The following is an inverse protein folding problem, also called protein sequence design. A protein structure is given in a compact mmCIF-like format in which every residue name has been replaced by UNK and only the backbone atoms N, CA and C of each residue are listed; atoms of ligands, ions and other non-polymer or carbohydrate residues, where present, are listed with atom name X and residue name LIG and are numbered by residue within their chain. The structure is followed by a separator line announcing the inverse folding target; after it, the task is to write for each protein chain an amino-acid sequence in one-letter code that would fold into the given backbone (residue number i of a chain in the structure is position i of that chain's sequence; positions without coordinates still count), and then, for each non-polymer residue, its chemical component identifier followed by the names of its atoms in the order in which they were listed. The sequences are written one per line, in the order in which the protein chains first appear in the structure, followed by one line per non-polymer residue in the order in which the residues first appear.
data_IF_887652835234
#
_entry.id   IF_887652835234
#
_cell.length_a   1.000
_cell.length_b   1.000
_cell.length_c   1.000
_cell.angle_alpha   90.00
_cell.angle_beta   90.00
_cell.angle_gamma   90.00
#
_symmetry.space_group_name_H-M   'P 1'
#
loop_
_entity.id
_entity.type
_entity.pdbx_description
1 polymer ?
#
# COMPACT_ATOMS: atom_id res chain seq x y z
N UNK A 1 16.17 7.10 -10.23
CA UNK A 1 15.74 6.71 -8.52
C UNK A 1 15.52 7.18 -7.80
N UNK A 2 14.49 6.78 -6.84
CA UNK A 2 14.11 7.83 -5.68
C UNK A 2 15.30 8.44 -4.86
N UNK A 3 15.44 9.73 -4.49
CA UNK A 3 16.08 10.59 -4.05
C UNK A 3 16.55 10.37 -2.47
N UNK A 4 15.10 10.87 -2.10
CA UNK A 4 14.68 10.95 -0.56
C UNK A 4 15.07 9.45 0.51
N UNK A 5 15.24 9.77 1.44
CA UNK A 5 15.01 8.55 2.19
C UNK A 5 13.62 8.49 2.44
N UNK A 6 13.39 6.80 2.60
CA UNK A 6 12.04 6.55 3.28
C UNK A 6 11.59 7.48 4.24
N UNK A 7 10.12 7.62 4.74
CA UNK A 7 9.42 7.88 5.78
C UNK A 7 9.73 7.43 7.06
N UNK A 8 10.15 8.25 7.97
CA UNK A 8 10.55 7.35 9.51
C UNK A 8 9.23 7.04 10.30
N UNK A 9 8.88 6.10 9.46
CA UNK A 9 7.41 5.29 9.83
C UNK A 9 7.49 4.68 11.55
N UNK A 10 7.07 4.42 11.98
CA UNK A 10 7.06 3.23 13.46
C UNK A 10 6.95 1.94 13.15
N UNK A 11 6.92 0.94 13.99
CA UNK A 11 6.38 -0.28 13.50
C UNK A 11 5.17 -0.46 13.12
N UNK A 12 5.48 -1.30 12.06
CA UNK A 12 3.74 -1.70 11.17
C UNK A 12 3.30 -2.88 12.40
N UNK A 13 2.00 -2.58 12.11
CA UNK A 13 0.86 -2.95 12.75
C UNK A 13 -0.37 -4.05 12.30
N UNK A 14 -0.57 -4.90 12.60
CA UNK A 14 -1.20 -6.10 11.66
C UNK A 14 -2.91 -5.60 12.21
N UNK A 15 -3.58 -5.76 11.12
CA UNK A 15 -4.95 -5.35 10.94
C UNK A 15 -5.72 -7.02 11.27
N UNK A 16 -5.02 -8.07 11.01
CA UNK A 16 -5.50 -9.18 10.98
C UNK A 16 -4.19 -10.32 10.65
N UNK A 17 -4.50 -11.06 11.73
CA UNK A 17 -5.79 -11.91 12.47
C UNK A 17 -5.72 -11.07 13.71
N UNK A 18 -4.34 -10.33 14.56
CA UNK A 18 -5.06 -9.67 15.41
C UNK A 18 -4.20 -8.09 15.41
N UNK A 19 -5.84 -7.39 15.33
CA UNK A 19 -5.88 -5.76 15.32
C UNK A 19 -4.56 -5.01 16.35
N UNK A 20 -3.57 -4.62 15.80
CA UNK A 20 -2.93 -4.00 16.35
C UNK A 20 -1.77 -4.70 16.86
N UNK A 21 -1.41 -6.30 16.36
CA UNK A 21 -0.41 -6.52 16.92
C UNK A 21 0.85 -6.14 16.07
N UNK A 22 1.71 -6.99 16.27
CA UNK A 22 3.21 -6.40 15.12
C UNK A 22 3.32 -7.12 14.56
N UNK A 23 3.48 -6.19 13.60
CA UNK A 23 3.79 -6.78 12.44
C UNK A 23 5.36 -7.43 12.00
N UNK A 24 5.43 -8.22 11.66
CA UNK A 24 6.96 -9.00 11.58
C UNK A 24 7.70 -8.60 10.49
N UNK A 25 6.98 -7.78 9.12
CA UNK A 25 7.44 -7.55 8.03
C UNK A 25 7.41 -6.05 7.74
N UNK A 26 8.52 -5.82 7.44
CA UNK A 26 8.66 -4.17 7.24
C UNK A 26 8.17 -3.60 5.85
N UNK A 27 7.65 -2.28 5.87
CA UNK A 27 7.17 -1.88 4.39
C UNK A 27 8.80 -0.14 4.54
N UNK A 28 9.37 -0.06 3.47
CA UNK A 28 9.85 1.90 3.24
C UNK A 28 8.75 2.17 2.28
N UNK A 29 8.02 3.48 2.99
CA UNK A 29 7.26 4.02 2.27
C UNK A 29 8.10 5.11 2.17
N UNK A 30 7.99 5.73 0.52
CA UNK A 30 8.85 7.22 -0.08
C UNK A 30 7.29 8.25 -0.51
N UNK A 31 7.30 9.46 -0.75
CA UNK A 31 6.42 10.56 -1.18
C UNK A 31 7.34 11.46 -1.45
N UNK A 32 6.61 11.66 -2.68
CA UNK A 32 6.96 13.44 -3.38
C UNK A 32 6.05 13.82 -4.73
N UNK A 33 5.76 14.65 -4.05
CA UNK A 33 4.89 15.18 -5.31
C UNK A 33 5.40 16.69 -5.96
N UNK A 34 4.59 16.93 -7.42
CA UNK A 34 4.51 18.20 -7.89
C UNK A 34 3.13 18.88 -7.95
N UNK A 35 3.43 20.01 -9.08
CA UNK A 35 2.04 20.51 -9.24
C UNK A 35 1.42 20.02 -9.21
N UNK A 36 0.84 18.63 -9.75
CA UNK A 36 -0.15 17.81 -10.31
C UNK A 36 -0.31 16.75 -9.59
N UNK A 37 0.79 15.96 -9.33
CA UNK A 37 0.66 14.55 -8.69
C UNK A 37 1.35 14.89 -7.47
N UNK A 38 0.91 13.56 -6.66
CA UNK A 38 1.75 12.69 -5.48
C UNK A 38 1.69 11.57 -5.54
N UNK A 39 3.20 11.29 -5.22
CA UNK A 39 3.62 9.90 -5.45
C UNK A 39 3.81 9.44 -4.91
N UNK A 40 3.87 8.22 -4.93
CA UNK A 40 3.45 7.16 -3.52
C UNK A 40 4.76 6.14 -3.75
N UNK A 41 5.41 5.58 -3.19
CA UNK A 41 6.58 3.98 -3.70
C UNK A 41 6.54 3.61 -2.22
N UNK A 42 6.65 1.93 -2.52
CA UNK A 42 6.60 1.20 -1.24
C UNK A 42 7.46 0.37 -1.74
N UNK A 43 8.11 -0.16 -0.61
CA UNK A 43 9.00 -1.67 -1.04
C UNK A 43 8.73 -2.12 0.00
N UNK A 44 8.15 -2.98 -0.09
CA UNK A 44 7.52 -4.37 1.11
C UNK A 44 8.36 -5.37 1.19
N UNK A 45 9.28 -5.72 2.70
CA UNK A 45 9.86 -6.38 2.69
C UNK A 45 9.71 -8.19 2.97
N UNK A 46 10.16 -8.90 2.15
CA UNK A 46 9.25 -10.13 2.29
C UNK A 46 10.59 -11.01 2.59
N UNK A 47 10.59 -12.32 3.84
CA UNK A 47 11.42 -12.96 3.69
C UNK A 47 11.51 -14.48 2.91
N UNK A 48 10.16 -14.59 2.25
CA UNK A 48 9.91 -15.86 1.31
C UNK A 48 9.21 -15.56 0.12
N UNK A 49 10.34 -14.35 -0.44
CA UNK A 49 9.35 -13.57 -2.09
C UNK A 49 9.19 -14.15 -3.27
N UNK A 50 9.64 -16.10 -2.85
CA UNK A 50 8.93 -17.30 -3.89
C UNK A 50 7.65 -17.30 -3.49
N UNK A 51 7.40 -17.11 -2.36
CA UNK A 51 5.39 -17.39 -1.86
C UNK A 51 4.67 -15.79 -2.41
N UNK A 52 5.26 -15.20 -2.65
CA UNK A 52 4.48 -13.95 -3.16
C UNK A 52 3.37 -14.10 -4.37
N UNK A 53 2.24 -14.15 -3.78
CA UNK A 53 1.38 -14.30 -4.66
C UNK A 53 0.56 -13.23 -5.53
N UNK A 54 0.70 -13.08 -6.85
CA UNK A 54 0.53 -12.34 -7.52
C UNK A 54 -0.30 -12.97 -8.97
N UNK A 55 -1.34 -12.27 -10.01
CA UNK A 55 -1.88 -12.60 -10.76
C UNK A 55 -2.22 -11.66 -12.05
N UNK A 56 -1.50 -11.56 -12.73
CA UNK A 56 -1.85 -10.88 -14.17
C UNK A 56 -3.39 -11.20 -14.39
N UNK A 57 -4.39 -10.16 -14.19
CA UNK A 57 -5.83 -9.92 -14.65
C UNK A 57 -6.62 -8.85 -14.29
N UNK A 58 -7.92 -8.45 -15.04
CA UNK A 58 -8.67 -7.73 -15.03
C UNK A 58 -8.71 -6.58 -13.50
N UNK A 59 -8.17 -5.12 -13.80
CA UNK A 59 -8.93 -4.26 -12.49
C UNK A 59 -9.44 -4.43 -11.91
N UNK A 60 -9.39 -4.37 -10.83
CA UNK A 60 -10.40 -4.68 -9.20
C UNK A 60 -10.90 -6.29 -8.85
N UNK A 61 -9.91 -7.21 -9.51
CA UNK A 61 -10.10 -8.84 -9.58
C UNK A 61 -8.90 -8.99 -8.86
N UNK A 62 -8.01 -8.46 -8.23
CA UNK A 62 -6.72 -9.05 -7.82
C UNK A 62 -6.92 -8.75 -6.07
N UNK A 63 -8.19 -9.00 -5.72
CA UNK A 63 -8.16 -8.62 -3.89
C UNK A 63 -7.18 -9.88 -3.26
N UNK A 64 -7.45 -11.48 -3.83
CA UNK A 64 -6.95 -12.16 -3.42
C UNK A 64 -5.58 -12.72 -3.43
N UNK A 65 -4.70 -11.67 -4.13
CA UNK A 65 -3.03 -11.70 -4.44
C UNK A 65 -2.73 -10.90 -2.81
N UNK A 66 -1.46 -11.16 -2.99
CA UNK A 66 -0.97 -10.11 -2.05
C UNK A 66 -0.57 -8.51 -3.08
N UNK A 67 -1.18 -7.86 -2.12
CA UNK A 67 -1.07 -6.24 -2.06
C UNK A 67 -0.30 -5.12 -1.22
N UNK A 68 -0.09 -3.84 -1.93
CA UNK A 68 -0.22 -2.82 -1.03
C UNK A 68 -0.76 -1.81 -1.19
N UNK A 69 -1.97 -1.31 0.01
CA UNK A 69 -2.92 0.01 -0.12
C UNK A 69 -2.32 1.03 0.33
N UNK A 70 -2.81 2.33 -0.66
CA UNK A 70 -2.87 3.99 -0.23
C UNK A 70 -3.92 4.07 -0.10
N UNK A 71 -4.82 4.45 1.65
CA UNK A 71 -5.95 5.24 1.98
C UNK A 71 -5.30 6.57 2.24
N UNK A 72 -6.47 7.14 1.58
CA UNK A 72 -6.08 9.23 1.05
C UNK A 72 -7.46 9.96 1.46
N UNK A 73 -7.62 10.41 2.26
CA UNK A 73 -8.78 11.31 2.61
C UNK A 73 -7.80 12.45 2.19
N UNK A 74 -8.45 12.64 1.25
CA UNK A 74 -7.84 14.18 0.36
C UNK A 74 -8.52 15.41 0.74
N UNK A 75 -9.58 15.51 1.63
CA UNK A 75 -10.35 16.68 2.27
C UNK A 75 -10.18 16.48 3.49
N UNK A 76 -9.36 15.72 4.39
CA UNK A 76 -9.10 15.92 5.25
C UNK A 76 -10.26 15.68 6.83
N UNK A 77 -11.15 15.33 6.23
CA UNK A 77 -12.33 15.56 7.07
C UNK A 77 -12.59 14.17 8.23
N UNK A 78 -11.62 12.79 7.60
CA UNK A 78 -12.07 11.93 8.76
C UNK A 78 -12.63 10.94 8.15
N UNK A 79 -13.91 11.39 6.99
CA UNK A 79 -15.15 10.52 6.70
C UNK A 79 -15.08 9.73 5.30
N UNK A 80 -14.16 10.46 4.83
CA UNK A 80 -14.37 9.81 3.18
C UNK A 80 -12.91 9.51 2.56
N UNK A 81 -12.45 8.05 2.24
CA UNK A 81 -11.14 7.93 2.02
C UNK A 81 -11.21 7.45 0.44
N UNK A 82 -10.27 7.63 -0.54
CA UNK A 82 -9.85 7.17 -1.58
C UNK A 82 -8.66 6.06 -1.10
N UNK A 83 -9.01 4.57 -1.52
CA UNK A 83 -8.43 3.50 -1.37
C UNK A 83 -8.39 2.84 -2.94
N UNK A 84 -6.57 3.30 -3.11
CA UNK A 84 -5.90 2.20 -4.08
C UNK A 84 -4.70 1.51 -4.02
N UNK A 85 -5.11 0.15 -4.71
CA UNK A 85 -4.43 -0.63 -4.25
C UNK A 85 -3.55 -1.12 -5.35
N UNK A 86 -2.37 -2.18 -5.03
CA UNK A 86 -2.09 -2.39 -6.34
C UNK A 86 -1.40 -3.87 -6.16
N UNK A 87 -0.92 -5.21 -7.04
CA UNK A 87 -0.33 -6.15 -6.28
C UNK A 87 1.23 -6.19 -7.59
N UNK A 88 1.66 -6.93 -7.15
CA UNK A 88 3.24 -7.36 -7.50
C UNK A 88 3.34 -7.32 -9.00
N UNK A 89 2.36 -7.92 -9.64
CA UNK A 89 2.72 -7.54 -10.99
C UNK A 89 1.85 -6.57 -11.96
N UNK A 90 1.52 -5.26 -10.94
CA UNK A 90 0.73 -4.43 -11.36
C UNK A 90 -0.30 -3.93 -11.56
N UNK A 91 -1.66 -5.08 -10.89
CA UNK A 91 -2.85 -4.73 -11.11
C UNK A 91 -3.20 -4.12 -10.34
N UNK A 92 -4.40 -3.10 -10.42
CA UNK A 92 -4.55 -2.31 -10.06
C UNK A 92 -6.18 -2.55 -9.18
N UNK A 93 -6.55 -2.13 -7.82
CA UNK A 93 -7.64 -2.40 -7.65
C UNK A 93 -8.26 -1.08 -6.94
N UNK A 94 -9.09 -0.61 -6.86
CA UNK A 94 -9.62 0.95 -5.73
C UNK A 94 -10.93 0.56 -4.61
N UNK A 95 -11.15 1.73 -4.40
CA UNK A 95 -12.45 1.99 -3.41
C UNK A 95 -12.57 2.77 -2.63
N UNK A 96 -13.64 3.28 -2.79
CA UNK A 96 -14.25 4.65 -1.99
C UNK A 96 -14.80 4.02 -0.62
N UNK A 97 -14.06 5.00 0.77
CA UNK A 97 -14.93 4.58 1.85
C UNK A 97 -15.96 6.13 2.34
N UNK A 98 -17.22 6.29 2.25
CA UNK A 98 -17.74 7.09 2.66
C UNK A 98 -18.46 7.28 3.53
#
# INVERSE_FOLDING_TARGET
AWQSEPLPLGDWVSYNPLRGGRADLRTDVRIAYDDRYIYFAFHCFDNEPDKIRTTITRRDTAFNDDWIALSLDSAGTGQTAYHLFVNPSGIQMDALNT
#
